data_IF_037467814659
#
_entry.id   IF_037467814659
#
_cell.length_a   1.000
_cell.length_b   1.000
_cell.length_c   1.000
_cell.angle_alpha   90.00
_cell.angle_beta   90.00
_cell.angle_gamma   90.00
#
_symmetry.space_group_name_H-M   'P 1'
#
loop_
_entity.id
_entity.type
_entity.pdbx_description
1 polymer ?
#
# COMPACT_ATOMS: atom_id res chain seq x y z
N UNK A 1 -27.12 41.88 19.44
CA UNK A 1 -26.89 40.78 18.11
C UNK A 1 -26.24 39.78 18.79
N UNK A 2 -26.75 39.03 18.88
CA UNK A 2 -26.77 37.67 18.54
C UNK A 2 -25.37 36.25 18.29
N UNK A 3 -26.40 35.31 18.73
CA UNK A 3 -25.47 34.14 18.77
C UNK A 3 -25.16 33.56 17.18
N UNK A 4 -23.55 33.25 17.59
CA UNK A 4 -23.07 32.56 16.31
C UNK A 4 -22.97 31.08 17.00
N UNK A 5 -24.15 30.07 16.48
CA UNK A 5 -24.04 28.88 16.63
C UNK A 5 -22.25 28.48 16.92
N UNK A 6 -22.24 27.88 18.07
CA UNK A 6 -20.77 27.16 18.58
C UNK A 6 -21.12 26.03 17.50
N UNK A 7 -20.67 25.58 16.19
CA UNK A 7 -20.43 24.51 16.04
C UNK A 7 -19.43 23.66 15.98
N UNK A 8 -20.38 22.94 16.74
CA UNK A 8 -19.60 21.32 17.58
C UNK A 8 -18.61 20.71 16.81
N UNK A 9 -17.19 21.15 17.76
CA UNK A 9 -16.55 19.95 16.57
C UNK A 9 -17.06 18.25 16.17
N UNK A 10 -16.66 17.72 15.18
CA UNK A 10 -16.98 16.29 14.84
C UNK A 10 -16.88 15.58 15.83
N UNK A 11 -17.81 15.01 16.48
CA UNK A 11 -17.66 14.36 17.26
C UNK A 11 -18.04 13.30 16.48
N UNK A 12 -16.72 12.02 16.35
CA UNK A 12 -17.25 10.80 15.74
C UNK A 12 -17.31 9.54 16.72
N UNK A 13 -17.93 8.62 16.29
CA UNK A 13 -17.82 7.59 16.94
C UNK A 13 -17.18 6.04 16.12
N UNK A 14 -15.92 6.13 16.17
CA UNK A 14 -15.01 5.27 15.19
C UNK A 14 -15.99 3.54 14.45
N UNK A 15 -16.05 2.83 16.18
CA UNK A 15 -16.69 2.24 16.54
C UNK A 15 -18.26 1.69 15.43
N UNK A 16 -18.96 2.88 15.30
CA UNK A 16 -20.15 2.43 14.43
C UNK A 16 -19.75 2.78 12.60
N UNK A 17 -18.35 3.00 12.04
CA UNK A 17 -18.09 3.09 11.06
C UNK A 17 -18.81 1.90 10.50
N UNK A 18 -19.84 2.42 9.11
CA UNK A 18 -19.75 0.94 8.56
C UNK A 18 -18.49 0.44 7.40
N UNK A 19 -18.95 -1.03 7.83
CA UNK A 19 -16.93 -1.57 7.15
C UNK A 19 -15.71 -1.64 7.69
N UNK A 20 -15.76 -0.77 8.94
CA UNK A 20 -14.80 -1.05 9.91
C UNK A 20 -13.94 -2.51 10.08
N UNK A 21 -13.10 -2.75 10.05
CA UNK A 21 -12.39 -4.00 10.83
C UNK A 21 -11.29 -3.46 11.99
N UNK A 22 -12.10 -3.82 13.25
CA UNK A 22 -11.00 -3.09 14.56
C UNK A 22 -10.84 -4.38 15.03
N UNK A 23 -9.27 -4.11 15.47
CA UNK A 23 -8.43 -5.41 15.82
C UNK A 23 -7.78 -4.52 17.08
N UNK A 24 -7.34 -5.48 18.50
CA UNK A 24 -6.90 -5.02 19.72
C UNK A 24 -5.60 -5.86 19.48
N UNK A 25 -4.75 -5.07 19.69
CA UNK A 25 -3.43 -5.60 20.36
C UNK A 25 -2.56 -5.06 21.02
N UNK A 26 -1.14 -5.64 21.64
CA UNK A 26 -0.99 -5.47 22.99
C UNK A 26 -0.37 -3.78 22.96
N UNK A 27 -0.59 -2.78 22.05
CA UNK A 27 -0.01 -1.60 21.67
C UNK A 27 -1.28 -0.84 21.29
N UNK A 28 -2.31 -1.40 21.56
CA UNK A 28 -3.81 -0.28 21.20
C UNK A 28 -4.53 -1.02 20.56
N UNK A 29 -5.88 -0.05 19.74
CA UNK A 29 -6.70 -0.79 18.53
C UNK A 29 -5.98 -0.17 17.62
N UNK A 30 -6.08 -1.01 16.23
CA UNK A 30 -6.01 -1.03 14.73
C UNK A 30 -6.92 -1.09 14.21
N UNK A 31 -7.31 -0.30 13.46
CA UNK A 31 -8.93 0.02 12.87
C UNK A 31 -8.03 -0.40 10.92
N UNK A 32 -9.19 -0.91 10.24
CA UNK A 32 -9.10 -0.91 8.48
C UNK A 32 -10.48 -0.22 7.80
N UNK A 33 -10.71 0.70 7.74
CA UNK A 33 -11.63 0.72 7.30
C UNK A 33 -11.83 1.13 5.72
N UNK A 34 -12.73 1.05 4.71
CA UNK A 34 -12.96 0.81 3.33
C UNK A 34 -13.76 2.08 2.90
N UNK A 35 -13.66 3.04 2.74
CA UNK A 35 -14.40 4.27 1.96
C UNK A 35 -14.12 4.96 0.55
N UNK A 36 -15.50 4.84 -0.10
CA UNK A 36 -14.94 5.31 -1.60
C UNK A 36 -13.65 4.64 -2.15
N UNK A 37 -13.62 3.53 -2.12
CA UNK A 37 -12.42 2.53 -2.52
C UNK A 37 -11.20 2.97 -1.94
N UNK A 38 -10.81 3.47 -0.97
CA UNK A 38 -9.71 4.10 0.23
C UNK A 38 -9.82 3.10 1.46
N UNK A 39 -8.35 2.33 1.66
CA UNK A 39 -8.82 2.00 2.62
C UNK A 39 -7.65 2.68 4.28
N UNK A 40 -8.08 3.14 4.54
CA UNK A 40 -8.21 3.68 5.76
C UNK A 40 -7.51 2.68 6.88
N UNK A 41 -6.24 3.32 7.29
CA UNK A 41 -5.39 2.34 8.53
C UNK A 41 -5.49 3.29 9.82
N UNK A 42 -5.43 3.04 10.87
CA UNK A 42 -5.45 3.95 12.07
C UNK A 42 -5.37 2.82 13.26
N UNK A 43 -4.27 4.20 14.34
CA UNK A 43 -4.04 2.85 15.66
C UNK A 43 -4.86 3.72 16.33
N UNK A 44 -4.83 3.60 17.41
CA UNK A 44 -5.68 4.24 18.41
C UNK A 44 -4.86 3.67 19.96
N UNK A 45 -3.15 4.54 20.33
CA UNK A 45 -2.92 3.83 21.94
C UNK A 45 -3.49 4.21 22.99
N UNK A 46 -4.21 5.34 23.17
CA UNK A 46 -5.28 5.05 23.85
C UNK A 46 -6.74 5.03 23.64
N UNK A 47 -7.03 3.43 24.60
CA UNK A 47 -8.48 3.32 24.14
C UNK A 47 -9.68 4.44 24.00
N UNK A 48 -10.70 4.26 23.61
CA UNK A 48 -11.89 4.70 23.21
C UNK A 48 -12.85 4.64 21.80
N UNK A 49 -12.83 3.51 21.39
CA UNK A 49 -13.06 3.29 19.99
C UNK A 49 -14.99 3.73 20.01
N UNK A 50 -15.54 3.12 20.99
CA UNK A 50 -16.64 3.02 21.03
C UNK A 50 -17.34 4.30 21.59
N UNK A 51 -16.65 5.33 21.81
CA UNK A 51 -16.97 6.40 22.65
C UNK A 51 -17.12 7.51 21.46
N UNK A 52 -18.09 8.33 21.80
CA UNK A 52 -18.53 9.70 20.64
C UNK A 52 -17.50 10.70 21.19
N UNK A 53 -16.18 10.58 20.21
CA UNK A 53 -14.83 11.54 20.96
C UNK A 53 -14.38 12.44 19.80
N UNK A 54 -13.63 13.46 20.83
CA UNK A 54 -12.91 13.99 19.72
C UNK A 54 -11.67 13.46 19.23
N UNK A 55 -11.27 12.90 18.17
CA UNK A 55 -9.94 12.61 17.81
C UNK A 55 -9.04 13.53 16.78
N UNK A 56 -8.11 13.17 17.78
CA UNK A 56 -6.56 14.40 17.12
C UNK A 56 -5.42 12.62 16.21
N UNK A 57 -4.95 13.49 15.87
CA UNK A 57 -4.28 12.80 15.18
C UNK A 57 -2.19 12.95 15.06
N UNK A 58 -1.83 12.69 15.37
CA UNK A 58 -0.04 12.94 15.99
C UNK A 58 0.94 12.11 14.93
N UNK A 59 1.73 13.01 13.98
CA UNK A 59 2.39 13.08 13.00
C UNK A 59 3.68 13.27 13.50
N UNK A 60 4.58 12.20 13.61
CA UNK A 60 5.87 12.20 13.64
C UNK A 60 6.81 13.15 12.68
N UNK A 61 7.64 14.18 13.08
CA UNK A 61 8.45 14.26 11.76
C UNK A 61 9.54 13.28 11.75
N UNK A 62 9.29 12.69 10.85
CA UNK A 62 10.53 12.19 9.89
C UNK A 62 10.08 11.53 9.05
N UNK A 63 10.98 10.43 8.33
CA UNK A 63 10.68 10.65 6.72
C UNK A 63 9.33 10.55 6.21
N UNK A 64 8.34 10.24 6.61
CA UNK A 64 7.11 9.42 6.21
C UNK A 64 6.30 10.52 6.97
N UNK A 65 6.58 11.90 7.17
CA UNK A 65 5.68 13.04 7.52
C UNK A 65 4.78 13.10 6.17
N UNK A 66 4.98 13.72 5.05
CA UNK A 66 4.11 14.05 4.10
C UNK A 66 3.10 12.84 3.36
N UNK A 67 3.97 11.85 4.26
CA UNK A 67 2.80 10.11 3.62
C UNK A 67 1.78 10.47 4.73
N UNK A 68 1.86 10.11 6.17
CA UNK A 68 1.08 10.35 7.05
C UNK A 68 -0.29 11.79 7.21
N UNK A 69 0.73 12.77 6.84
CA UNK A 69 -0.09 13.98 6.65
C UNK A 69 -1.00 13.66 5.55
N UNK A 70 -0.56 13.39 4.64
CA UNK A 70 -1.69 12.97 3.01
C UNK A 70 -2.60 11.86 3.45
N UNK A 71 -2.34 10.79 4.52
CA UNK A 71 -3.32 9.86 5.02
C UNK A 71 -4.45 10.64 5.86
N UNK A 72 -3.49 11.25 6.50
CA UNK A 72 -4.69 11.96 7.78
C UNK A 72 -5.47 12.57 7.20
N UNK A 73 -5.29 13.57 6.13
CA UNK A 73 -6.13 14.30 5.26
C UNK A 73 -7.35 13.29 4.91
N UNK A 74 -6.64 12.58 3.77
CA UNK A 74 -7.95 11.93 3.20
C UNK A 74 -8.42 11.14 4.41
N UNK A 75 -8.44 10.15 5.64
CA UNK A 75 -9.52 9.74 6.82
C UNK A 75 -10.20 11.10 7.13
N UNK A 76 -9.60 12.13 7.31
CA UNK A 76 -10.74 13.35 7.64
C UNK A 76 -11.70 13.79 6.30
N UNK A 77 -11.34 13.90 5.08
CA UNK A 77 -12.56 13.79 4.22
C UNK A 77 -13.50 12.80 4.47
N UNK A 78 -12.83 11.85 4.09
CA UNK A 78 -14.08 10.17 4.15
C UNK A 78 -14.53 10.38 5.28
N UNK A 79 -14.17 10.30 6.42
CA UNK A 79 -14.93 10.63 7.97
C UNK A 79 -15.95 12.49 7.68
N UNK A 80 -16.20 12.99 6.89
CA UNK A 80 -17.12 14.17 6.67
C UNK A 80 -18.01 13.89 5.24
N UNK A 81 -18.14 12.33 4.60
CA UNK A 81 -18.39 12.12 3.38
C UNK A 81 -18.12 12.19 1.92
N UNK A 82 -16.69 13.47 1.84
CA UNK A 82 -16.11 14.02 1.00
C UNK A 82 -15.40 12.56 -0.03
N UNK A 83 -15.71 12.44 -1.58
CA UNK A 83 -14.66 12.01 -1.99
C UNK A 83 -13.26 11.95 -1.57
N UNK A 84 -12.70 11.16 -2.14
CA UNK A 84 -11.35 10.82 -1.83
C UNK A 84 -10.29 11.82 -3.27
N UNK A 85 -9.33 12.46 -2.22
CA UNK A 85 -8.41 13.58 -3.11
C UNK A 85 -7.67 12.33 -3.67
N UNK A 86 -6.82 12.82 -4.67
CA UNK A 86 -5.54 12.50 -5.61
C UNK A 86 -5.06 11.67 -4.57
N UNK A 87 -4.06 10.30 -5.36
CA UNK A 87 -3.55 9.32 -4.65
C UNK A 87 -2.01 10.11 -4.40
N UNK A 88 -1.79 9.76 -3.38
CA UNK A 88 -0.59 10.18 -2.97
C UNK A 88 0.65 9.41 -3.76
N UNK A 89 1.55 10.06 -4.70
CA UNK A 89 2.40 9.51 -5.33
C UNK A 89 2.27 8.40 -5.72
N UNK A 90 1.66 8.04 -6.79
CA UNK A 90 0.62 7.02 -6.89
C UNK A 90 1.81 6.32 -7.87
N UNK A 91 1.98 4.81 -7.60
CA UNK A 91 3.00 4.13 -8.54
C UNK A 91 2.68 3.82 -9.66
N UNK A 92 3.82 4.46 -10.84
CA UNK A 92 3.86 4.15 -12.25
C UNK A 92 3.14 2.62 -12.79
N UNK A 93 1.99 3.02 -13.91
CA UNK A 93 1.78 1.82 -14.45
C UNK A 93 2.77 0.67 -14.79
N UNK A 94 4.39 1.68 -15.09
CA UNK A 94 5.11 0.67 -15.81
C UNK A 94 6.03 -0.37 -14.78
N UNK A 95 6.42 0.65 -13.59
CA UNK A 95 6.31 0.06 -11.76
C UNK A 95 5.60 -0.57 -11.64
N UNK A 96 4.26 -0.66 -11.77
CA UNK A 96 3.35 -1.71 -11.20
C UNK A 96 3.09 -3.26 -11.96
N UNK A 97 3.35 -2.67 -13.23
CA UNK A 97 3.73 -3.83 -14.21
C UNK A 97 4.89 -4.36 -13.54
N UNK A 98 5.56 -4.20 -13.91
CA UNK A 98 7.08 -4.86 -13.54
C UNK A 98 6.77 -5.42 -11.78
N UNK A 99 6.31 -5.22 -11.00
CA UNK A 99 6.35 -5.78 -10.13
C UNK A 99 5.31 -7.20 -9.91
N UNK A 100 4.57 -7.09 -10.40
CA UNK A 100 3.23 -7.91 -11.48
C UNK A 100 4.13 -8.92 -12.45
N UNK A 101 4.63 -8.99 -13.13
CA UNK A 101 5.62 -9.68 -13.39
C UNK A 101 6.51 -10.28 -13.14
N UNK A 102 7.40 -9.56 -12.06
CA UNK A 102 7.99 -10.39 -10.90
C UNK A 102 7.65 -11.27 -10.27
N UNK A 103 6.23 -11.14 -10.09
CA UNK A 103 5.60 -11.70 -8.79
C UNK A 103 5.07 -13.25 -9.54
N UNK A 104 4.49 -13.16 -11.12
CA UNK A 104 4.45 -14.32 -11.57
C UNK A 104 5.85 -14.95 -12.14
N UNK A 105 6.64 -14.78 -11.96
CA UNK A 105 7.57 -14.94 -12.73
C UNK A 105 8.54 -15.81 -11.21
N UNK A 106 8.19 -14.78 -10.25
CA UNK A 106 8.76 -15.66 -8.80
C UNK A 106 8.05 -17.53 -8.73
N UNK A 107 6.76 -17.04 -8.66
CA UNK A 107 5.87 -18.24 -8.96
C UNK A 107 6.16 -19.05 -10.08
N UNK A 108 6.62 -19.31 -11.08
CA UNK A 108 6.88 -19.79 -12.08
C UNK A 108 7.96 -20.84 -11.34
N UNK A 109 9.32 -19.98 -10.90
CA UNK A 109 10.29 -20.80 -10.67
C UNK A 109 10.53 -21.15 -9.28
N UNK A 110 9.44 -20.86 -8.49
CA UNK A 110 9.09 -21.79 -7.38
C UNK A 110 8.38 -22.84 -7.70
N UNK A 111 7.99 -23.36 -8.90
CA UNK A 111 7.36 -24.43 -9.34
C UNK A 111 8.53 -25.15 -10.04
N UNK A 112 9.47 -24.61 -10.02
CA UNK A 112 10.65 -25.18 -10.98
C UNK A 112 10.93 -24.97 -12.50
N UNK A 113 9.91 -23.70 -12.99
CA UNK A 113 10.07 -23.77 -14.37
C UNK A 113 11.28 -22.80 -14.51
N UNK A 114 11.76 -23.42 -16.20
CA UNK A 114 13.18 -22.65 -16.82
C UNK A 114 13.10 -20.95 -17.02
N UNK A 115 13.90 -20.41 -16.89
CA UNK A 115 14.12 -19.00 -17.46
C UNK A 115 12.96 -19.16 -19.07
N UNK A 116 12.95 -19.74 -19.71
CA UNK A 116 13.19 -19.85 -20.88
C UNK A 116 11.47 -20.01 -20.93
N UNK A 117 11.22 -20.97 -20.04
CA UNK A 117 9.35 -20.89 -20.14
C UNK A 117 8.44 -19.76 -19.73
N UNK A 118 9.73 -18.87 -18.64
CA UNK A 118 9.07 -17.48 -18.27
C UNK A 118 9.09 -16.68 -18.87
N UNK A 119 9.42 -16.41 -20.31
CA UNK A 119 10.23 -15.62 -21.31
C UNK A 119 9.29 -16.21 -21.97
N UNK A 120 8.52 -17.58 -22.33
CA UNK A 120 7.70 -17.61 -23.37
C UNK A 120 6.49 -16.86 -22.71
N UNK A 121 6.19 -17.63 -21.66
CA UNK A 121 4.88 -17.29 -21.39
C UNK A 121 4.48 -15.30 -21.17
N UNK A 122 5.51 -14.94 -20.24
CA UNK A 122 5.50 -13.51 -20.00
C UNK A 122 6.08 -12.43 -20.51
N UNK A 123 7.16 -12.78 -21.50
CA UNK A 123 8.04 -11.93 -22.47
C UNK A 123 7.49 -12.22 -23.69
N UNK A 124 6.66 -13.52 -24.48
CA UNK A 124 6.16 -13.76 -25.54
C UNK A 124 7.58 -14.09 -26.29
N UNK A 125 8.21 -15.17 -25.90
CA UNK A 125 9.71 -15.55 -26.75
C UNK A 125 9.00 -16.45 -27.23
N UNK A 126 9.61 -16.70 -28.59
CA UNK A 126 9.09 -17.67 -29.27
C UNK A 126 10.86 -18.18 -30.16
N UNK A 127 10.49 -19.81 -30.07
CA UNK A 127 12.24 -19.88 -30.99
C UNK A 127 12.68 -21.19 -30.15
N UNK A 128 13.96 -21.57 -30.80
CA UNK A 128 14.88 -22.51 -30.20
C UNK A 128 15.56 -22.36 -29.49
N UNK A 129 16.34 -23.39 -28.83
CA UNK A 129 17.02 -23.40 -27.39
C UNK A 129 18.24 -21.89 -27.67
N UNK A 130 18.83 -22.30 -29.00
CA UNK A 130 19.72 -21.46 -29.54
C UNK A 130 19.15 -19.96 -29.73
N UNK A 131 18.20 -19.94 -30.11
CA UNK A 131 17.80 -18.75 -29.99
C UNK A 131 17.27 -17.87 -28.99
N UNK A 132 17.05 -18.85 -28.09
CA UNK A 132 17.44 -18.18 -26.47
C UNK A 132 18.31 -18.11 -25.85
N UNK A 133 19.15 -18.04 -26.42
CA UNK A 133 20.89 -18.07 -25.69
C UNK A 133 21.32 -17.04 -25.82
N UNK A 134 20.86 -15.87 -26.71
CA UNK A 134 21.05 -14.90 -27.16
C UNK A 134 20.17 -13.28 -27.19
N UNK A 135 19.37 -14.16 -26.44
CA UNK A 135 17.98 -13.49 -26.84
C UNK A 135 18.01 -12.35 -25.56
N UNK A 136 17.38 -11.65 -25.82
CA UNK A 136 17.66 -10.05 -24.30
C UNK A 136 16.88 -10.95 -23.53
N UNK A 137 15.61 -11.20 -23.78
CA UNK A 137 13.89 -11.85 -22.74
C UNK A 137 14.98 -12.94 -22.12
N UNK A 138 15.97 -13.56 -22.19
CA UNK A 138 16.26 -14.16 -20.82
C UNK A 138 17.06 -13.36 -19.97
N UNK A 139 17.80 -12.55 -20.09
CA UNK A 139 18.53 -11.16 -18.72
C UNK A 139 17.37 -10.99 -18.19
N UNK A 140 15.82 -10.82 -18.99
CA UNK A 140 14.97 -9.71 -18.28
C UNK A 140 14.09 -10.85 -17.55
N UNK A 141 13.88 -11.80 -18.30
CA UNK A 141 13.21 -12.71 -17.37
C UNK A 141 14.55 -13.21 -16.14
N UNK A 142 15.36 -13.59 -16.22
CA UNK A 142 16.32 -13.74 -14.99
C UNK A 142 16.14 -12.20 -13.60
N UNK A 143 16.29 -10.90 -14.16
CA UNK A 143 15.70 -9.74 -13.60
C UNK A 143 14.67 -9.59 -13.14
N UNK A 144 13.51 -10.24 -13.57
CA UNK A 144 11.74 -10.55 -12.97
C UNK A 144 12.00 -11.51 -12.10
N UNK A 145 12.74 -12.29 -11.99
CA UNK A 145 12.99 -13.39 -11.22
C UNK A 145 13.81 -13.31 -9.95
N UNK A 146 14.68 -12.51 -10.23
CA UNK A 146 15.63 -11.99 -9.50
C UNK A 146 14.74 -10.97 -8.16
N UNK A 147 14.06 -9.94 -8.77
CA UNK A 147 13.42 -9.04 -8.49
C UNK A 147 12.28 -9.57 -7.94
N UNK A 148 11.61 -10.47 -8.08
CA UNK A 148 10.67 -11.45 -7.28
C UNK A 148 11.04 -12.51 -5.50
N UNK A 149 12.18 -12.80 -5.85
CA UNK A 149 12.59 -13.46 -4.97
C UNK A 149 13.38 -12.11 -3.84
N UNK A 150 13.75 -10.85 -4.65
CA UNK A 150 14.22 -10.09 -3.66
C UNK A 150 12.93 -9.17 -2.80
N UNK A 151 11.81 -9.50 -3.18
CA UNK A 151 10.65 -8.50 -2.86
C UNK A 151 9.66 -9.62 -2.03
N UNK A 152 9.75 -10.95 -2.26
CA UNK A 152 9.78 -12.53 -1.26
C UNK A 152 10.27 -11.97 0.20
N UNK A 153 11.82 -11.76 -0.15
CA UNK A 153 12.76 -12.29 1.27
C UNK A 153 12.57 -10.30 1.55
N UNK A 154 11.34 -9.98 1.70
CA UNK A 154 10.85 -8.66 2.71
C UNK A 154 11.37 -7.36 1.75
N UNK A 155 11.97 -7.52 0.67
CA UNK A 155 11.77 -6.15 -0.24
C UNK A 155 10.15 -5.55 -0.54
N UNK A 156 9.07 -6.31 -0.57
CA UNK A 156 8.13 -5.88 -0.32
C UNK A 156 7.23 -4.67 0.83
N UNK A 157 8.38 -4.75 1.77
CA UNK A 157 8.10 -3.50 2.95
C UNK A 157 8.15 -2.14 1.80
N UNK A 158 8.76 -1.68 1.31
CA UNK A 158 9.54 -0.98 0.86
C UNK A 158 8.23 -0.60 -0.19
N UNK A 159 6.95 -1.10 -0.77
CA UNK A 159 5.80 -0.57 -1.48
C UNK A 159 4.47 -0.21 -0.87
N UNK A 160 4.72 -0.44 0.75
CA UNK A 160 4.29 0.17 1.89
C UNK A 160 4.15 1.91 2.28
N UNK A 161 4.95 2.50 2.07
CA UNK A 161 5.98 3.91 2.10
C UNK A 161 6.52 4.10 0.93
N UNK A 162 5.61 3.58 -0.51
CA UNK A 162 6.48 3.78 -1.71
C UNK A 162 5.99 5.33 -2.32
N UNK A 163 6.94 6.78 -2.82
CA UNK A 163 7.90 6.34 -3.09
C UNK A 163 8.50 6.71 -1.95
N UNK A 164 8.89 6.87 -0.87
CA UNK A 164 9.93 7.13 0.22
C UNK A 164 10.54 5.68 0.52
N UNK A 165 12.39 6.61 0.40
CA UNK A 165 13.18 5.56 0.82
C UNK A 165 13.06 5.79 2.35
N UNK A 166 13.16 5.02 3.27
CA UNK A 166 13.66 5.60 4.54
C UNK A 166 15.20 5.69 4.43
N UNK A 167 15.89 6.74 5.35
CA UNK A 167 17.51 6.93 4.97
C UNK A 167 17.69 5.96 5.80
N UNK A 168 18.60 5.21 5.39
CA UNK A 168 19.05 3.91 6.06
C UNK A 168 19.60 4.30 7.54
N UNK A 169 19.48 3.74 8.74
CA UNK A 169 20.60 3.72 9.57
C UNK A 169 21.21 2.59 9.62
#
# INVERSE_FOLDING_TARGET
MQHHDGKTEPIVTLAHLDGLDLRQASDGWHGIWQADGVAHQFWLPHAVPDAAAFYGTVLPIDDFYDLRSHAARQLVRALKGRLPGPDFRALPAQLRQWHILSLRALDARLRGESYRTIAEVLLGFSGTKEDFEVDPRKNKARRLVAHGIKMMRGGYRLLLHYPIKPSGK
#
